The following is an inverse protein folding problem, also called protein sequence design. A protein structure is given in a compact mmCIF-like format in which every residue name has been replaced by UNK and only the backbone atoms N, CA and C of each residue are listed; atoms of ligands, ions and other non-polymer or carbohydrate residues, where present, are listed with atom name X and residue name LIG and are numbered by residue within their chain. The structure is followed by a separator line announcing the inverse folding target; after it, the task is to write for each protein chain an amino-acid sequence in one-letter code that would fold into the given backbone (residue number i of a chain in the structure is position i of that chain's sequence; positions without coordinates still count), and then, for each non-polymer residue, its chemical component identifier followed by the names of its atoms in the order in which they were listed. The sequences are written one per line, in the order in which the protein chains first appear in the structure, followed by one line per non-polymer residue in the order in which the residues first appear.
data_IF_262127329106
#
_entry.id   IF_262127329106
#
_cell.length_a   1.000
_cell.length_b   1.000
_cell.length_c   1.000
_cell.angle_alpha   90.00
_cell.angle_beta   90.00
_cell.angle_gamma   90.00
#
_symmetry.space_group_name_H-M   'P 1'
#
loop_
_entity.id
_entity.type
_entity.pdbx_description
1 polymer ?
#
# COMPACT_ATOMS: atom_id res chain seq x y z
N UNK A 1 -9.03 10.26 -5.44
CA UNK A 1 -10.08 10.00 -4.00
C UNK A 1 -11.20 8.39 -4.47
N UNK A 2 -11.22 7.65 -3.73
CA UNK A 2 -12.03 6.61 -3.40
C UNK A 2 -12.68 6.68 -2.01
N UNK A 3 -14.08 6.96 -1.93
CA UNK A 3 -14.83 7.13 -0.66
C UNK A 3 -15.52 5.82 -0.61
N UNK A 4 -15.65 4.47 0.21
CA UNK A 4 -16.24 3.36 0.60
C UNK A 4 -16.98 3.63 1.10
N UNK A 5 -17.82 4.83 1.77
CA UNK A 5 -19.04 4.67 2.22
C UNK A 5 -19.03 4.03 3.31
N UNK A 6 -17.76 3.55 4.58
CA UNK A 6 -18.00 2.90 5.67
C UNK A 6 -18.75 3.97 6.58
N UNK A 7 -17.72 4.90 6.82
CA UNK A 7 -17.20 5.96 8.18
C UNK A 7 -18.63 7.41 7.70
N UNK A 8 -19.32 7.33 6.72
CA UNK A 8 -20.30 8.32 6.99
C UNK A 8 -19.55 9.86 7.14
N UNK A 9 -20.21 10.54 7.99
CA UNK A 9 -19.66 12.16 7.45
C UNK A 9 -17.89 11.98 7.68
N UNK A 10 -16.94 11.33 8.30
CA UNK A 10 -15.80 11.08 8.13
C UNK A 10 -15.06 11.06 6.74
N UNK A 11 -16.16 10.02 5.90
CA UNK A 11 -15.19 9.43 4.77
C UNK A 11 -15.61 10.87 3.81
N UNK A 12 -16.56 11.43 3.97
CA UNK A 12 -17.14 12.55 3.32
C UNK A 12 -16.35 14.15 3.20
N UNK A 13 -15.65 14.36 4.81
CA UNK A 13 -14.76 14.95 5.00
C UNK A 13 -13.68 14.74 4.43
N UNK A 14 -13.00 13.17 4.33
CA UNK A 14 -11.60 13.02 4.22
C UNK A 14 -11.91 13.29 2.80
N UNK A 15 -12.82 12.72 2.19
CA UNK A 15 -13.23 13.36 0.53
C UNK A 15 -12.95 14.57 0.21
N UNK A 16 -13.50 15.79 0.65
CA UNK A 16 -13.40 17.27 0.49
C UNK A 16 -11.82 17.59 0.77
N UNK A 17 -11.43 17.22 1.98
CA UNK A 17 -10.11 17.38 2.20
C UNK A 17 -9.34 16.87 1.02
N UNK A 18 -9.19 16.00 0.16
CA UNK A 18 -8.57 15.72 -0.68
C UNK A 18 -9.23 16.50 -2.27
N UNK A 19 -10.17 16.90 -2.05
CA UNK A 19 -10.33 17.77 -3.16
C UNK A 19 -9.64 19.08 -2.93
N UNK A 20 -9.62 19.69 -1.84
CA UNK A 20 -9.32 21.20 -1.78
C UNK A 20 -7.91 21.12 -1.60
N UNK A 21 -7.61 20.10 -1.80
CA UNK A 21 -6.21 19.87 -1.47
C UNK A 21 -5.57 20.16 -3.00
N UNK A 22 -6.11 18.79 -3.63
CA UNK A 22 -5.99 18.94 -5.11
C UNK A 22 -6.42 20.17 -6.04
N UNK A 23 -7.12 21.19 -5.52
CA UNK A 23 -7.60 22.82 -6.10
C UNK A 23 -6.15 23.22 -5.56
N UNK A 24 -5.91 23.30 -4.61
CA UNK A 24 -4.63 24.15 -4.29
C UNK A 24 -3.49 23.77 -4.52
N UNK A 25 -3.32 22.35 -4.67
CA UNK A 25 -2.02 22.19 -6.02
C UNK A 25 -2.02 22.36 -7.21
N UNK A 26 -3.43 22.90 -7.97
CA UNK A 26 -3.75 22.86 -9.24
C UNK A 26 -4.00 21.39 -9.59
N UNK A 27 -3.81 20.25 -9.51
CA UNK A 27 -3.66 18.65 -9.28
C UNK A 27 -5.61 18.41 -9.94
N UNK A 28 -5.53 17.74 -10.92
CA UNK A 28 -7.44 17.14 -11.02
C UNK A 28 -7.36 15.81 -10.04
N UNK A 29 -8.09 16.23 -9.29
CA UNK A 29 -8.91 15.12 -8.74
C UNK A 29 -10.03 14.20 -9.45
N UNK A 30 -10.65 13.32 -9.43
CA UNK A 30 -10.94 12.02 -9.35
C UNK A 30 -11.75 11.66 -8.40
N UNK A 31 -13.12 11.80 -7.87
CA UNK A 31 -13.59 10.76 -6.62
C UNK A 31 -14.78 9.79 -7.11
N UNK A 32 -14.53 8.99 -6.82
CA UNK A 32 -15.08 7.35 -6.93
C UNK A 32 -15.54 7.04 -5.60
N UNK A 33 -17.12 6.79 -5.39
CA UNK A 33 -18.28 6.16 -4.28
C UNK A 33 -18.54 5.09 -4.27
N UNK A 34 -18.20 4.09 -3.34
CA UNK A 34 -18.82 2.36 -3.39
C UNK A 34 -19.20 2.30 -2.01
N UNK A 35 -20.57 1.66 -2.33
CA UNK A 35 -21.40 1.49 -0.62
C UNK A 35 -20.39 -0.16 -0.61
N UNK A 36 -18.75 -0.02 0.01
CA UNK A 36 -18.41 -1.02 -0.02
C UNK A 36 -19.37 -2.43 1.05
N UNK A 37 -19.65 -1.97 2.52
CA UNK A 37 -20.36 -2.85 2.98
C UNK A 37 -21.19 -3.58 2.25
N UNK A 38 -21.99 -3.27 1.53
CA UNK A 38 -22.86 -3.95 0.56
C UNK A 38 -22.26 -4.99 -0.53
N UNK A 39 -21.24 -4.07 -1.05
CA UNK A 39 -20.54 -4.79 -1.81
C UNK A 39 -20.14 -6.51 -1.32
N UNK A 40 -19.63 -5.99 -0.29
CA UNK A 40 -18.90 -6.94 0.90
C UNK A 40 -19.84 -8.25 1.14
N UNK A 41 -20.83 -7.74 1.36
CA UNK A 41 -22.27 -8.95 1.78
C UNK A 41 -22.40 -9.76 0.08
N UNK A 42 -22.80 -9.19 -1.01
CA UNK A 42 -23.47 -9.37 -1.77
C UNK A 42 -22.25 -10.65 -2.76
N UNK A 43 -20.86 -10.00 -2.58
CA UNK A 43 -20.05 -10.83 -2.94
C UNK A 43 -19.06 -11.94 -2.00
N UNK A 44 -20.08 -12.06 -0.82
CA UNK A 44 -19.03 -12.62 0.21
C UNK A 44 -17.55 -12.35 0.31
N UNK A 45 -17.40 -11.34 0.49
CA UNK A 45 -15.78 -10.78 0.62
C UNK A 45 -16.11 -10.14 1.80
N UNK A 46 -14.59 -10.09 2.72
CA UNK A 46 -14.32 -9.14 3.78
C UNK A 46 -14.54 -7.68 3.44
N UNK A 47 -14.58 -6.79 4.74
CA UNK A 47 -14.47 -5.46 3.93
C UNK A 47 -13.22 -4.68 3.33
N UNK A 48 -12.38 -5.19 3.89
CA UNK A 48 -11.08 -5.32 3.61
C UNK A 48 -10.65 -5.60 1.74
N UNK A 49 -11.08 -7.06 1.50
CA UNK A 49 -11.04 -7.50 0.25
C UNK A 49 -12.32 -6.23 -0.74
N UNK A 50 -13.03 -6.10 -0.44
CA UNK A 50 -14.25 -5.48 -1.20
C UNK A 50 -14.10 -3.91 -1.31
N UNK A 51 -12.99 -3.64 -0.26
CA UNK A 51 -12.16 -2.20 -0.21
C UNK A 51 -11.16 -1.93 -1.58
N UNK A 52 -10.17 -3.21 -1.70
CA UNK A 52 -9.58 -3.10 -2.30
C UNK A 52 -9.76 -3.33 -3.76
N UNK A 53 -10.73 -4.10 -3.94
CA UNK A 53 -11.51 -4.28 -5.21
C UNK A 53 -11.94 -3.55 -5.97
N UNK A 54 -12.58 -2.49 -4.95
CA UNK A 54 -13.41 -1.00 -5.82
C UNK A 54 -12.64 -0.17 -6.06
N UNK A 55 -10.87 -0.27 -5.17
CA UNK A 55 -9.97 1.06 -5.60
C UNK A 55 -9.38 0.58 -6.99
N UNK A 56 -8.91 -1.26 -7.27
CA UNK A 56 -8.54 -1.65 -8.39
C UNK A 56 -9.47 -1.02 -9.73
N UNK A 57 -10.57 -1.24 -9.60
CA UNK A 57 -12.23 -0.58 -10.62
C UNK A 57 -11.99 0.63 -10.85
N UNK A 58 -11.98 1.71 -9.56
CA UNK A 58 -11.26 3.36 -9.46
C UNK A 58 -9.99 3.35 -10.79
N UNK A 59 -9.07 3.04 -10.24
CA UNK A 59 -7.59 2.78 -11.08
C UNK A 59 -8.20 2.66 -12.35
N UNK A 60 -8.66 1.48 -12.87
CA UNK A 60 -8.96 0.90 -14.16
C UNK A 60 -9.60 1.94 -15.29
N UNK A 61 -10.78 2.06 -14.14
CA UNK A 61 -11.23 3.23 -14.55
C UNK A 61 -10.68 4.36 -15.17
N UNK A 62 -9.79 4.99 -14.44
CA UNK A 62 -9.10 6.06 -14.76
C UNK A 62 -8.13 6.06 -15.42
N UNK A 63 -7.17 4.61 -15.56
CA UNK A 63 -6.41 4.33 -16.55
C UNK A 63 -7.08 4.39 -18.20
N UNK A 64 -7.86 3.97 -18.06
CA UNK A 64 -8.50 3.56 -19.53
C UNK A 64 -9.02 4.97 -20.03
N UNK A 65 -9.17 6.10 -19.33
CA UNK A 65 -9.70 7.53 -19.91
C UNK A 65 -8.55 7.87 -19.59
N UNK A 66 -7.26 8.07 -19.66
CA UNK A 66 -5.97 8.51 -20.13
C UNK A 66 -5.38 8.06 -21.53
N UNK A 67 -5.31 8.80 -22.26
CA UNK A 67 -5.09 8.71 -24.10
C UNK A 67 -3.03 7.90 -23.91
N UNK A 68 -2.53 8.23 -22.83
CA UNK A 68 -0.95 7.65 -22.80
C UNK A 68 -0.96 6.80 -21.47
N UNK A 69 0.62 6.03 -21.55
CA UNK A 69 0.47 5.48 -20.32
C UNK A 69 0.80 5.82 -19.35
N UNK A 70 -0.19 5.36 -18.31
CA UNK A 70 0.00 5.77 -17.14
C UNK A 70 0.53 5.18 -16.03
N UNK A 71 1.01 4.70 -14.87
CA UNK A 71 1.15 4.79 -14.11
C UNK A 71 0.86 5.44 -12.44
N UNK A 72 0.12 4.27 -11.65
CA UNK A 72 -0.63 4.63 -10.66
C UNK A 72 0.40 4.40 -9.40
N UNK A 73 0.69 5.76 -8.75
CA UNK A 73 1.38 5.87 -7.62
C UNK A 73 0.46 5.60 -6.49
N UNK A 74 1.16 4.70 -5.41
CA UNK A 74 0.96 3.99 -4.04
C UNK A 74 1.68 4.63 -3.07
N UNK A 75 0.95 5.53 -2.57
CA UNK A 75 1.39 6.11 -0.69
C UNK A 75 1.74 5.34 0.28
N UNK A 76 2.41 3.58 -0.53
CA UNK A 76 2.99 2.84 0.92
C UNK A 76 4.38 3.45 1.04
N UNK A 77 4.65 3.53 2.67
CA UNK A 77 6.29 4.07 3.37
C UNK A 77 6.69 2.93 3.69
N UNK A 78 8.24 2.71 4.01
CA UNK A 78 9.08 2.25 4.89
C UNK A 78 8.11 1.29 5.87
N UNK A 79 7.34 1.64 6.96
CA UNK A 79 7.15 1.37 7.53
C UNK A 79 5.78 0.23 7.16
N UNK A 80 5.04 0.27 6.16
CA UNK A 80 4.34 -0.43 5.48
C UNK A 80 4.96 -1.56 5.25
N UNK A 81 5.94 -1.24 4.39
CA UNK A 81 7.10 -2.50 3.87
C UNK A 81 7.39 -3.58 4.71
N UNK A 82 7.55 -2.67 6.24
CA UNK A 82 8.55 -3.84 7.66
C UNK A 82 7.28 -4.34 8.39
N UNK A 83 6.03 -4.12 8.08
CA UNK A 83 4.51 -4.39 8.48
C UNK A 83 4.22 -5.69 7.84
N UNK A 84 4.37 -5.40 6.23
CA UNK A 84 3.88 -7.05 5.94
C UNK A 84 5.29 -7.99 5.93
N UNK A 85 6.32 -6.78 5.97
CA UNK A 85 7.39 -8.37 6.08
C UNK A 85 7.44 -9.28 7.04
N UNK A 86 6.99 -8.39 8.51
CA UNK A 86 6.73 -9.28 9.80
C UNK A 86 5.12 -10.06 9.84
N UNK A 87 4.10 -9.32 8.88
CA UNK A 87 2.73 -9.97 8.78
C UNK A 87 3.22 -11.67 7.99
N UNK A 88 3.89 -11.23 6.46
CA UNK A 88 3.93 -12.35 6.37
C UNK A 88 4.84 -13.39 6.50
N UNK A 89 5.94 -12.65 7.65
CA UNK A 89 6.78 -14.08 8.65
C UNK A 89 5.88 -14.89 9.70
N UNK A 90 4.55 -14.23 10.46
CA UNK A 90 4.06 -14.61 11.23
C UNK A 90 3.29 -15.82 10.72
N UNK A 91 2.24 -15.32 8.97
CA UNK A 91 1.85 -16.35 8.79
C UNK A 91 2.76 -17.79 8.24
N UNK A 92 3.99 -17.74 8.10
CA UNK A 92 4.45 -18.71 7.55
C UNK A 92 4.74 -18.14 5.85
N UNK A 93 6.35 -18.12 5.53
CA UNK A 93 6.29 -17.68 4.01
C UNK A 93 7.60 -17.88 3.39
N UNK A 94 7.75 -18.43 2.27
CA UNK A 94 9.09 -18.28 1.49
C UNK A 94 9.80 -17.14 1.04
N UNK A 95 10.98 -16.95 0.11
CA UNK A 95 11.27 -15.88 -0.39
C UNK A 95 10.53 -14.86 -0.90
N UNK A 96 10.01 -14.86 -1.25
CA UNK A 96 8.88 -13.74 -2.71
C UNK A 96 8.16 -13.57 -1.23
N UNK A 97 7.31 -13.96 -0.63
CA UNK A 97 6.96 -13.07 1.00
C UNK A 97 7.60 -12.48 1.85
N UNK A 98 8.73 -13.05 1.87
CA UNK A 98 9.95 -12.07 2.76
C UNK A 98 10.08 -10.70 1.87
N UNK A 99 10.09 -10.98 0.42
CA UNK A 99 10.36 -9.46 -0.18
C UNK A 99 9.23 -8.59 -0.21
N UNK A 100 8.29 -8.90 0.69
CA UNK A 100 6.88 -7.40 1.11
C UNK A 100 6.65 -6.73 -0.07
N UNK A 101 6.51 -5.14 0.15
CA UNK A 101 5.89 -4.51 -0.84
C UNK A 101 7.04 -4.37 -1.76
N UNK A 102 6.81 -4.60 -3.31
CA UNK A 102 7.76 -4.46 -4.35
C UNK A 102 7.62 -3.13 -4.72
N UNK A 103 9.20 -1.84 -5.12
CA UNK A 103 8.44 -0.70 -5.50
C UNK A 103 7.40 -0.60 -6.83
N UNK A 104 7.70 -1.37 -7.97
CA UNK A 104 6.89 -2.06 -8.66
C UNK A 104 6.30 -3.12 -8.93
N UNK A 105 4.96 -2.92 -9.37
CA UNK A 105 4.12 -4.22 -9.84
C UNK A 105 3.43 -4.04 -11.05
N UNK A 106 3.16 -4.72 -11.24
CA UNK A 106 2.44 -5.17 -13.04
C UNK A 106 1.01 -5.44 -12.64
N UNK A 107 -0.02 -5.03 -12.69
CA UNK A 107 -1.12 -6.11 -12.48
C UNK A 107 -2.33 -5.65 -13.35
N UNK A 108 -2.86 -6.34 -14.57
CA UNK A 108 -3.28 -6.08 -15.78
C UNK A 108 -3.08 -5.28 -16.60
N UNK A 109 -1.79 -5.32 -16.76
CA UNK A 109 -1.28 -4.51 -17.62
C UNK A 109 -1.12 -2.50 -17.43
N UNK A 110 -1.03 -2.72 -16.02
CA UNK A 110 -1.16 -1.26 -15.14
C UNK A 110 -0.17 -1.50 -14.03
N UNK A 111 0.72 -0.68 -14.45
CA UNK A 111 2.10 -0.12 -13.56
C UNK A 111 1.79 0.31 -12.32
N UNK A 112 1.96 -0.36 -11.34
CA UNK A 112 1.56 0.28 -9.48
C UNK A 112 3.34 0.53 -9.11
N UNK A 113 3.23 2.00 -8.79
CA UNK A 113 4.48 2.27 -8.38
C UNK A 113 4.76 2.62 -6.95
N UNK A 114 5.84 2.65 -6.38
CA UNK A 114 5.44 2.59 -4.43
C UNK A 114 6.86 4.43 -3.98
N UNK A 115 6.82 5.11 -4.93
CA UNK A 115 7.47 5.96 -4.64
C UNK A 115 8.49 6.38 -3.08
N UNK A 116 7.16 6.33 -2.15
CA UNK A 116 7.22 6.74 -0.51
C UNK A 116 8.12 4.84 -0.06
N UNK A 117 8.51 4.48 -0.89
CA UNK A 117 9.00 3.02 0.00
C UNK A 117 10.44 3.50 0.75
N UNK A 118 11.08 4.10 0.24
CA UNK A 118 12.71 5.04 0.95
C UNK A 118 12.40 5.81 2.19
N UNK A 119 11.29 6.15 2.17
CA UNK A 119 11.09 7.04 3.48
C UNK A 119 10.29 6.31 4.55
N UNK A 120 10.10 7.07 5.89
CA UNK A 120 9.12 6.48 6.92
C UNK A 120 7.68 7.35 7.03
N UNK A 121 7.23 7.19 8.09
CA UNK A 121 5.74 7.94 8.35
C UNK A 121 5.99 8.97 8.88
N UNK A 122 7.35 9.04 9.64
CA UNK A 122 7.53 10.03 10.38
C UNK A 122 8.37 10.88 9.76
N UNK A 123 9.03 10.85 8.73
CA UNK A 123 10.13 11.74 7.82
C UNK A 123 9.01 12.40 6.83
N UNK A 124 8.07 11.53 6.46
CA UNK A 124 6.65 12.04 5.64
C UNK A 124 6.03 13.17 6.60
N UNK A 125 5.20 12.75 7.94
CA UNK A 125 4.99 14.14 8.38
C UNK A 125 5.62 14.95 8.72
N UNK A 126 6.80 15.16 9.08
CA UNK A 126 7.87 16.01 9.55
C UNK A 126 8.13 16.96 8.10
N UNK A 127 8.42 16.44 7.06
CA UNK A 127 7.93 17.01 5.56
C UNK A 127 6.85 18.12 5.49
N UNK A 128 5.65 17.60 5.88
CA UNK A 128 4.62 17.93 6.10
C UNK A 128 4.42 18.87 6.88
N UNK A 129 4.69 18.92 8.06
CA UNK A 129 5.15 20.37 9.16
C UNK A 129 5.83 21.05 8.26
N UNK A 130 7.14 21.21 7.86
CA UNK A 130 8.10 21.77 6.94
C UNK A 130 7.27 22.88 5.60
N UNK A 131 6.23 22.14 5.44
CA UNK A 131 5.63 22.82 4.27
C UNK A 131 3.97 23.49 4.78
N UNK A 132 3.43 23.51 6.08
CA UNK A 132 2.76 23.87 6.78
C UNK A 132 1.41 23.24 5.75
N UNK A 133 1.66 22.03 5.68
CA UNK A 133 0.46 21.49 4.79
C UNK A 133 -0.16 20.33 5.86
N UNK A 134 -1.46 20.75 5.93
CA UNK A 134 -2.32 19.83 6.88
C UNK A 134 -2.69 18.41 5.97
N UNK A 135 -2.72 17.28 6.80
CA UNK A 135 -3.23 16.06 6.55
C UNK A 135 -4.54 15.48 7.31
N UNK A 136 -5.06 14.39 7.11
CA UNK A 136 -6.13 13.69 7.46
C UNK A 136 -5.70 12.23 8.31
N UNK A 137 -5.62 11.91 9.46
CA UNK A 137 -5.25 11.00 10.55
C UNK A 137 -6.92 9.87 10.39
N UNK A 138 -6.59 8.61 9.47
CA UNK A 138 -7.43 7.72 9.45
C UNK A 138 -8.28 7.48 10.81
N UNK A 139 -9.11 7.26 11.40
CA UNK A 139 -9.75 6.55 12.79
C UNK A 139 -9.61 4.91 12.96
N UNK A 140 -9.66 4.48 11.56
CA UNK A 140 -9.80 2.89 12.42
C UNK A 140 -8.01 2.91 12.19
N UNK A 141 -6.99 3.44 12.03
CA UNK A 141 -6.06 3.21 12.49
C UNK A 141 -5.42 2.76 13.52
N UNK A 142 -6.17 2.98 14.74
CA UNK A 142 -6.48 3.07 15.80
C UNK A 142 -6.96 1.57 16.28
N UNK A 143 -7.63 0.95 15.62
CA UNK A 143 -8.00 -0.33 15.86
C UNK A 143 -7.62 -1.68 15.79
N UNK A 144 -6.92 -2.21 16.86
CA UNK A 144 -6.73 -3.77 16.78
C UNK A 144 -6.90 -5.17 16.80
N UNK A 145 -8.24 -4.40 15.98
CA UNK A 145 -8.81 -6.55 15.40
C UNK A 145 -8.01 -6.43 14.67
N UNK A 146 -7.39 -5.82 13.71
CA UNK A 146 -6.55 -6.19 12.61
C UNK A 146 -5.05 -6.80 12.98
N UNK A 147 -4.66 -7.48 12.58
CA UNK A 147 -3.35 -7.97 12.16
C UNK A 147 -2.15 -7.11 12.42
N UNK A 148 -2.44 -6.34 11.17
CA UNK A 148 -1.28 -5.51 10.96
C UNK A 148 -1.65 -4.65 11.52
N UNK A 149 -2.68 -3.96 12.49
CA UNK A 149 -2.55 -2.58 13.10
C UNK A 149 -1.75 -2.93 14.62
N UNK A 150 -2.19 -4.42 14.85
CA UNK A 150 -1.26 -4.89 16.02
C UNK A 150 0.28 -5.03 15.71
N UNK A 151 0.94 -5.48 14.52
CA UNK A 151 1.88 -4.91 14.37
C UNK A 151 2.47 -3.62 14.53
N UNK A 152 1.95 -2.66 13.61
CA UNK A 152 2.18 -1.41 13.68
C UNK A 152 2.16 -0.77 15.07
N UNK A 153 1.07 -1.19 15.81
CA UNK A 153 0.86 -0.16 17.15
C UNK A 153 1.60 -1.20 18.24
N UNK A 154 2.23 -2.49 18.33
CA UNK A 154 2.81 -3.20 19.24
C UNK A 154 3.73 -3.41 18.95
N UNK A 155 3.81 -4.53 18.16
CA UNK A 155 5.68 -4.77 17.66
C UNK A 155 6.19 -4.22 16.72
N UNK A 156 6.61 -3.28 16.20
CA UNK A 156 7.37 -2.30 15.46
C UNK A 156 7.92 -1.08 16.16
N UNK A 157 6.83 -0.70 17.58
CA UNK A 157 7.35 0.30 18.56
C UNK A 157 9.05 -0.73 19.67
N UNK A 158 8.34 -2.01 19.74
CA UNK A 158 9.19 -2.51 20.84
C UNK A 158 10.44 -3.09 19.60
N UNK A 159 10.40 -3.27 18.61
CA UNK A 159 11.66 -3.44 17.60
C UNK A 159 12.55 -1.90 16.97
N UNK A 160 11.91 -0.85 17.32
CA UNK A 160 12.32 0.26 17.39
C UNK A 160 12.95 0.76 18.90
N UNK A 161 12.53 0.14 19.63
CA UNK A 161 13.00 0.38 21.19
C UNK A 161 14.16 -0.56 21.53
N UNK A 162 14.40 -1.66 20.81
CA UNK A 162 15.21 -2.37 20.75
C UNK A 162 16.68 -2.16 19.71
N UNK A 163 16.18 -1.18 18.22
CA UNK A 163 16.93 -0.34 17.87
C UNK A 163 16.47 0.39 16.72
N UNK A 164 16.70 1.65 16.77
CA UNK A 164 15.57 2.99 16.32
C UNK A 164 16.04 2.50 14.84
N UNK A 165 16.85 2.10 14.11
CA UNK A 165 16.94 1.40 12.75
C UNK A 165 16.46 -0.18 12.08
N UNK A 166 15.59 -0.53 13.18
CA UNK A 166 14.77 -2.05 13.11
C UNK A 166 14.14 -1.94 11.96
N UNK A 167 13.20 -0.36 11.64
CA UNK A 167 12.25 -0.59 10.31
C UNK A 167 13.40 -0.27 8.83
N UNK A 168 14.34 0.21 9.09
CA UNK A 168 15.38 0.45 7.73
C UNK A 168 16.13 -0.95 7.73
N UNK A 169 16.74 -1.81 8.79
CA UNK A 169 16.88 -3.01 8.42
C UNK A 169 15.87 -3.86 7.87
N UNK A 170 14.75 -4.17 8.38
CA UNK A 170 13.71 -4.65 7.86
C UNK A 170 13.54 -3.91 6.17
N UNK A 171 13.26 -3.29 5.91
CA UNK A 171 13.62 -2.81 4.79
C UNK A 171 14.35 -3.00 3.48
N UNK A 172 15.73 -3.15 4.19
CA UNK A 172 17.05 -3.71 3.38
C UNK A 172 17.05 -5.13 3.14
N UNK A 173 16.72 -5.89 4.56
CA UNK A 173 16.58 -7.53 4.31
C UNK A 173 15.18 -7.85 3.24
N UNK A 174 14.31 -6.89 3.02
CA UNK A 174 12.87 -7.61 1.98
C UNK A 174 14.10 -7.11 0.65
N UNK A 175 14.38 -6.14 0.56
CA UNK A 175 15.62 -6.15 -0.92
C UNK A 175 15.98 -6.67 -1.10
N UNK A 176 16.93 -7.30 -0.28
CA UNK A 176 17.95 -8.87 -0.66
C UNK A 176 17.01 -9.82 -0.91
N UNK A 177 15.93 -10.38 -0.47
CA UNK A 177 15.13 -11.35 -0.34
C UNK A 177 14.39 -10.68 -2.01
N UNK A 178 14.05 -9.69 -2.26
CA UNK A 178 13.98 -9.54 -3.87
C UNK A 178 14.98 -9.67 -4.91
N UNK A 179 15.90 -8.92 -3.66
CA UNK A 179 17.04 -9.84 -5.57
C UNK A 179 17.57 -11.23 -5.34
N UNK A 180 17.15 -12.08 -4.29
CA UNK A 180 17.06 -13.22 -4.51
C UNK A 180 16.01 -14.22 -5.28
N UNK A 181 14.93 -13.36 -4.85
CA UNK A 181 13.56 -14.47 -5.78
C UNK A 181 14.13 -13.56 -7.20
N UNK A 182 14.48 -12.58 -7.62
CA UNK A 182 14.46 -12.40 -8.95
C UNK A 182 15.97 -13.17 -9.64
N UNK A 183 16.60 -13.22 -8.73
CA UNK A 183 17.72 -14.46 -9.10
C UNK A 183 17.33 -15.45 -9.52
N UNK A 184 16.87 -16.22 -8.48
CA UNK A 184 16.23 -17.60 -8.51
C UNK A 184 15.05 -18.08 -9.84
N UNK A 185 13.99 -16.89 -9.80
CA UNK A 185 13.32 -16.87 -10.88
C UNK A 185 13.93 -17.03 -12.45
N UNK A 186 14.78 -16.26 -12.41
CA UNK A 186 15.35 -16.09 -13.77
C UNK A 186 16.15 -17.15 -14.05
N UNK A 187 16.84 -17.75 -13.14
CA UNK A 187 17.56 -18.98 -13.47
C UNK A 187 16.35 -20.49 -13.42
N UNK A 188 15.46 -20.24 -12.79
CA UNK A 188 14.37 -21.71 -12.54
C UNK A 188 13.51 -21.35 -14.28
N UNK A 189 13.54 -20.01 -14.74
CA UNK A 189 13.24 -20.14 -15.86
C UNK A 189 13.49 -19.97 -17.51
N UNK A 190 15.24 -20.06 -17.32
CA UNK A 190 16.53 -20.48 -17.82
C UNK A 190 16.09 -22.21 -18.26
N UNK A 191 16.33 -22.30 -16.76
CA UNK A 191 16.89 -23.98 -16.69
C UNK A 191 15.57 -24.60 -17.57
N UNK A 192 14.10 -24.32 -16.86
CA UNK A 192 12.87 -24.63 -17.70
C UNK A 192 12.71 -24.41 -19.03
N UNK A 193 12.99 -23.61 -19.68
CA UNK A 193 13.12 -23.40 -20.78
C UNK A 193 14.01 -24.18 -21.61
N UNK A 194 15.39 -24.58 -21.38
CA UNK A 194 16.36 -25.04 -21.79
C UNK A 194 16.43 -27.19 -22.19
N UNK A 195 15.42 -27.29 -20.77
CA UNK A 195 15.08 -28.38 -20.33
C UNK A 195 13.78 -29.66 -20.28
N UNK A 196 12.93 -28.56 -20.68
CA UNK A 196 11.18 -28.59 -20.70
C UNK A 196 10.94 -28.37 -21.47
N UNK A 197 10.66 -29.11 -22.58
CA UNK A 197 10.23 -29.35 -24.32
C UNK A 197 8.33 -29.52 -24.09
#
# INVERSE_FOLDING_TARGET
HVNHQIRGEEANRDETFAKDLCESLSVSCSCYSYPVLELAKKQHLTEEEAGRMVRHQAFETQTKKAKETVKIALAHHRDDLAETMIHNLVRGTGIGGMAGIRPVTEINGISYIRPLLCVEKEEIKEWLKNKNQLWVEDSTNKETSYTRNKIRQNILPQLKGLNEKAVLHLANAAETFLMAEEYIGRNADMMYNRYVI
#
